data_IF_629400893104
#
_entry.id   IF_629400893104
#
_cell.length_a   1.000
_cell.length_b   1.000
_cell.length_c   1.000
_cell.angle_alpha   90.00
_cell.angle_beta   90.00
_cell.angle_gamma   90.00
#
_symmetry.space_group_name_H-M   'P 1'
#
loop_
_entity.id
_entity.type
_entity.pdbx_description
1 polymer ?
#
# COMPACT_ATOMS: atom_id res chain seq x y z
N UNK A 1 22.64 -3.00 -9.90
CA UNK A 1 21.19 -4.22 -10.29
C UNK A 1 20.55 -4.12 -8.93
N UNK A 2 19.56 -4.31 -8.70
CA UNK A 2 18.58 -4.29 -7.33
C UNK A 2 18.62 -5.96 -7.55
N UNK A 3 18.63 -6.08 -6.10
CA UNK A 3 18.47 -7.93 -5.95
C UNK A 3 17.43 -8.07 -5.73
N UNK A 4 16.46 -8.86 -5.70
CA UNK A 4 14.86 -9.13 -5.31
C UNK A 4 15.21 -9.85 -4.06
N UNK A 5 14.19 -9.79 -3.49
CA UNK A 5 14.23 -10.14 -1.39
C UNK A 5 14.21 -11.42 -1.75
N UNK A 6 14.96 -11.74 -1.37
CA UNK A 6 15.32 -13.48 -0.78
C UNK A 6 13.76 -13.67 -0.19
N UNK A 7 13.18 -15.05 -0.51
CA UNK A 7 12.21 -15.58 0.17
C UNK A 7 10.98 -14.63 0.31
N UNK A 8 10.57 -13.83 -0.13
CA UNK A 8 9.26 -13.57 -0.38
C UNK A 8 8.77 -14.55 -1.06
N UNK A 9 7.13 -14.25 -0.43
CA UNK A 9 6.41 -15.56 -0.81
C UNK A 9 6.16 -15.02 -2.72
N UNK A 10 5.78 -17.05 -2.71
CA UNK A 10 5.79 -17.12 -4.54
C UNK A 10 4.73 -16.58 -4.93
N UNK A 11 3.51 -16.90 -4.09
CA UNK A 11 1.95 -16.61 -4.38
C UNK A 11 1.90 -15.58 -5.13
N UNK A 12 1.67 -14.55 -4.91
CA UNK A 12 1.23 -13.28 -5.51
C UNK A 12 2.34 -12.64 -5.87
N UNK A 13 3.67 -13.48 -6.26
CA UNK A 13 4.51 -12.63 -7.06
C UNK A 13 4.80 -11.54 -6.46
N UNK A 14 4.49 -10.91 -5.21
CA UNK A 14 4.79 -9.73 -4.77
C UNK A 14 6.13 -9.66 -4.36
N UNK A 15 6.29 -8.33 -4.36
CA UNK A 15 7.74 -8.36 -4.09
C UNK A 15 8.32 -6.51 -3.53
N UNK A 16 8.51 -6.92 -2.14
CA UNK A 16 8.39 -5.71 -1.30
C UNK A 16 9.93 -5.30 -1.62
N UNK A 17 10.08 -3.70 -1.67
CA UNK A 17 11.37 -3.16 -2.05
C UNK A 17 11.85 -2.39 -0.74
N UNK A 18 12.55 -2.59 0.42
CA UNK A 18 13.09 -1.51 1.41
C UNK A 18 13.98 -0.53 0.89
N UNK A 19 14.05 0.99 1.45
CA UNK A 19 14.97 1.59 1.45
C UNK A 19 15.46 2.07 2.59
N UNK A 20 16.51 2.30 2.83
CA UNK A 20 16.86 2.56 4.33
C UNK A 20 17.39 4.05 4.56
N UNK A 21 17.36 4.89 2.87
CA UNK A 21 17.45 6.11 2.63
C UNK A 21 16.38 7.11 2.92
N UNK A 22 15.34 6.84 2.56
CA UNK A 22 14.26 7.68 2.36
C UNK A 22 13.97 8.09 4.32
N UNK A 23 13.11 8.78 4.46
CA UNK A 23 12.60 8.95 5.24
C UNK A 23 11.43 8.72 5.95
N UNK A 24 10.87 8.00 5.01
CA UNK A 24 9.53 7.14 5.31
C UNK A 24 9.96 5.65 6.41
N UNK A 25 9.42 5.14 7.44
CA UNK A 25 9.84 4.52 8.26
C UNK A 25 9.14 3.17 7.70
N UNK A 26 10.18 1.95 7.89
CA UNK A 26 9.92 1.15 7.49
C UNK A 26 8.24 0.40 7.31
N UNK A 27 7.76 0.40 8.66
CA UNK A 27 6.70 0.18 8.61
C UNK A 27 5.66 0.80 7.88
N UNK A 28 6.07 1.38 7.62
CA UNK A 28 4.70 2.75 6.21
C UNK A 28 5.12 1.85 5.11
N UNK A 29 6.72 1.43 4.32
CA UNK A 29 6.99 1.04 3.58
C UNK A 29 5.94 -0.46 3.11
N UNK A 30 6.38 -1.23 4.37
CA UNK A 30 5.34 -2.05 4.20
C UNK A 30 4.44 -2.32 3.70
N UNK A 31 3.57 -1.22 4.53
CA UNK A 31 2.13 -1.56 4.65
C UNK A 31 1.53 -0.63 3.09
N UNK A 32 2.50 0.17 2.82
CA UNK A 32 1.89 0.85 1.35
C UNK A 32 2.01 -0.46 0.30
N UNK A 33 2.88 -0.93 0.33
CA UNK A 33 3.17 -1.64 -0.72
C UNK A 33 2.18 -3.00 -0.60
N UNK A 34 1.70 -3.75 0.69
CA UNK A 34 1.24 -4.63 0.63
C UNK A 34 -0.62 -3.77 0.35
N UNK A 35 -0.57 -2.72 1.32
CA UNK A 35 -2.04 -1.87 0.26
C UNK A 35 -2.07 -1.83 -0.85
N UNK A 36 -1.15 -1.51 -1.63
CA UNK A 36 -1.19 -1.28 -2.97
C UNK A 36 -1.13 -2.77 -3.82
N UNK A 37 -1.04 -3.82 -3.16
CA UNK A 37 -1.18 -5.69 -3.83
C UNK A 37 -2.30 -5.52 -4.12
N UNK A 38 -2.87 -5.25 -3.14
CA UNK A 38 -4.46 -5.80 -2.89
C UNK A 38 -5.16 -5.01 -3.28
N UNK A 39 -5.26 -3.88 -3.37
CA UNK A 39 -5.89 -2.57 -4.47
C UNK A 39 -5.73 -2.69 -6.11
N UNK A 40 -4.57 -3.30 -6.59
CA UNK A 40 -4.44 -3.48 -7.78
C UNK A 40 -4.55 -4.84 -7.71
N UNK A 41 -4.64 -5.72 -7.14
CA UNK A 41 -5.25 -7.57 -7.30
C UNK A 41 -4.00 -7.79 -7.43
N UNK A 42 -2.45 -7.65 -7.55
CA UNK A 42 -1.49 -8.64 -7.31
C UNK A 42 -1.97 -9.52 -6.05
N UNK A 43 -2.72 -9.26 -4.97
CA UNK A 43 -3.09 -10.39 -4.00
C UNK A 43 -4.36 -9.92 -3.68
N UNK A 44 -5.16 -11.69 -3.79
CA UNK A 44 -6.14 -10.87 -3.78
C UNK A 44 -6.90 -11.83 -2.65
N UNK A 45 -8.42 -11.29 -2.80
CA UNK A 45 -8.89 -11.62 -1.08
C UNK A 45 -8.80 -13.10 -0.92
N UNK A 46 -8.51 -13.39 0.26
CA UNK A 46 -8.01 -14.02 1.21
C UNK A 46 -7.02 -15.40 0.95
N UNK A 47 -5.94 -14.26 0.18
CA UNK A 47 -4.36 -14.96 0.03
C UNK A 47 -3.98 -14.57 1.00
N UNK A 48 -3.17 -16.26 1.84
CA UNK A 48 -2.05 -16.24 2.89
C UNK A 48 -0.65 -15.47 2.52
N UNK A 49 -0.74 -14.56 3.67
CA UNK A 49 0.39 -13.75 3.25
C UNK A 49 1.56 -14.46 4.34
N UNK A 50 2.67 -14.16 4.19
CA UNK A 50 4.25 -14.64 4.96
C UNK A 50 3.54 -14.22 6.48
N UNK A 51 4.37 -15.07 7.10
CA UNK A 51 4.05 -15.15 8.35
C UNK A 51 5.10 -13.61 8.66
N UNK A 52 4.98 -13.30 10.11
CA UNK A 52 5.32 -11.72 10.03
C UNK A 52 6.94 -12.10 10.58
N UNK A 53 7.44 -13.28 10.93
CA UNK A 53 8.91 -13.55 11.29
C UNK A 53 9.10 -13.99 9.90
N UNK A 54 8.22 -14.50 9.12
CA UNK A 54 9.11 -15.22 7.83
C UNK A 54 9.22 -13.79 6.65
N UNK A 55 8.29 -12.81 7.09
CA UNK A 55 8.47 -12.11 6.41
C UNK A 55 9.81 -10.87 6.75
N UNK A 56 9.50 -10.63 7.83
CA UNK A 56 10.94 -9.74 8.81
C UNK A 56 12.83 -10.32 8.28
N UNK A 57 12.16 -11.61 8.47
CA UNK A 57 13.29 -12.27 7.94
C UNK A 57 14.41 -12.22 6.69
N UNK A 58 12.95 -12.58 5.64
CA UNK A 58 13.30 -11.63 4.30
C UNK A 58 13.78 -10.47 3.91
N UNK A 59 12.88 -9.71 4.35
CA UNK A 59 13.26 -7.95 4.31
C UNK A 59 14.54 -8.03 5.55
N UNK A 60 14.77 -8.49 6.09
CA UNK A 60 15.89 -8.59 6.70
C UNK A 60 15.60 -6.85 7.74
N UNK A 61 14.24 -7.18 8.20
CA UNK A 61 14.07 -6.15 9.52
C UNK A 61 13.53 -6.55 10.31
N UNK A 62 13.31 -5.99 11.73
CA UNK A 62 12.81 -5.94 12.73
C UNK A 62 11.79 -6.79 12.73
N UNK A 63 11.29 -8.08 13.39
CA UNK A 63 10.01 -8.38 13.74
C UNK A 63 9.18 -7.52 14.69
N UNK A 64 9.11 -6.46 15.12
CA UNK A 64 8.81 -5.70 15.29
C UNK A 64 8.18 -4.49 15.03
N UNK A 65 8.94 -4.18 13.66
CA UNK A 65 8.54 -3.44 12.89
C UNK A 65 7.31 -3.91 11.89
N UNK A 66 7.83 -5.38 11.36
CA UNK A 66 6.68 -6.28 10.36
C UNK A 66 5.62 -6.65 10.81
N UNK A 67 5.65 -6.56 12.66
CA UNK A 67 4.23 -6.93 13.52
C UNK A 67 3.29 -5.47 13.26
N UNK A 68 3.98 -4.40 13.58
CA UNK A 68 3.50 -3.46 13.16
C UNK A 68 2.73 -3.03 12.03
N UNK A 69 3.53 -3.58 10.77
CA UNK A 69 2.81 -2.82 9.80
C UNK A 69 1.62 -4.32 9.66
N UNK A 70 2.10 -5.42 9.80
CA UNK A 70 0.93 -6.35 9.84
C UNK A 70 -0.31 -5.65 11.03
N UNK A 71 -0.10 -4.89 11.87
CA UNK A 71 -1.30 -4.40 12.82
C UNK A 71 -2.05 -3.32 12.36
N UNK A 72 -1.43 -2.50 11.68
CA UNK A 72 -1.64 -1.73 11.17
C UNK A 72 -2.67 -2.04 9.93
N UNK A 73 -2.45 -2.61 9.05
CA UNK A 73 -3.43 -3.57 7.96
C UNK A 73 -4.21 -3.86 8.46
N UNK A 74 -4.30 -5.11 9.59
CA UNK A 74 -5.37 -5.40 10.02
C UNK A 74 -6.64 -4.17 10.87
N UNK A 75 -6.05 -3.04 10.95
CA UNK A 75 -6.49 -2.11 11.54
C UNK A 75 -7.92 -1.71 10.56
N UNK A 76 -6.88 -1.39 9.39
CA UNK A 76 -7.46 -0.42 8.59
C UNK A 76 -8.70 -1.74 7.56
N UNK A 77 -8.27 -2.81 8.19
CA UNK A 77 -9.54 -3.75 7.19
C UNK A 77 -8.74 -4.46 6.14
N UNK A 78 -7.50 -4.54 5.55
CA UNK A 78 -6.98 -5.18 4.36
C UNK A 78 -6.59 -6.89 4.86
N UNK A 79 -6.06 -6.73 5.92
CA UNK A 79 -5.70 -8.25 6.48
C UNK A 79 -6.53 -8.97 7.55
N UNK A 80 -6.60 -10.13 7.61
CA UNK A 80 -7.49 -10.73 8.81
C UNK A 80 -6.44 -11.53 9.72
N UNK A 81 -6.35 -11.73 10.66
CA UNK A 81 -5.16 -12.71 11.55
C UNK A 81 -6.05 -13.99 11.79
N UNK A 82 -6.04 -15.07 11.47
CA UNK A 82 -6.23 -15.97 12.44
C UNK A 82 -5.56 -16.98 13.07
N UNK A 83 -5.94 -17.10 14.19
CA UNK A 83 -5.50 -17.59 15.35
C UNK A 83 -4.63 -19.36 14.60
N UNK A 84 -3.60 -19.68 15.16
CA UNK A 84 -3.10 -20.93 14.14
C UNK A 84 -3.24 -21.01 13.11
N UNK A 85 -3.59 -20.13 12.28
CA UNK A 85 -3.33 -20.43 11.10
C UNK A 85 -2.95 -19.28 9.89
N UNK A 86 -2.39 -18.36 10.49
CA UNK A 86 -1.92 -17.16 9.97
C UNK A 86 -2.27 -15.93 9.40
N UNK A 87 -2.13 -14.85 8.77
CA UNK A 87 -2.41 -13.70 8.06
C UNK A 87 -3.13 -13.49 6.75
N UNK A 88 -3.84 -13.12 6.47
CA UNK A 88 -4.85 -13.52 5.30
C UNK A 88 -4.99 -12.13 4.79
N UNK A 89 -5.29 -11.99 3.14
CA UNK A 89 -6.12 -10.72 2.92
C UNK A 89 -7.13 -10.53 3.15
N UNK A 90 -7.93 -9.88 3.03
CA UNK A 90 -9.05 -9.86 3.90
C UNK A 90 -10.23 -9.95 2.76
N UNK A 91 -11.35 -11.01 2.86
CA UNK A 91 -12.24 -11.21 2.25
C UNK A 91 -13.85 -10.73 2.57
N UNK A 92 -14.66 -9.62 1.36
CA UNK A 92 -16.37 -9.29 1.91
C UNK A 92 -15.70 -8.18 1.92
N UNK A 93 -14.57 -7.04 1.99
CA UNK A 93 -14.78 -6.02 2.46
C UNK A 93 -14.33 -4.99 0.97
N UNK A 94 -14.95 -5.49 -0.14
CA UNK A 94 -14.99 -4.51 -1.39
C UNK A 94 -15.50 -3.18 -1.15
N UNK A 95 -16.08 -2.98 -0.48
CA UNK A 95 -16.70 -1.36 -0.21
C UNK A 95 -15.65 -0.88 0.51
N UNK A 96 -15.09 -1.25 1.62
CA UNK A 96 -13.91 -0.79 2.31
C UNK A 96 -12.86 0.08 1.62
N UNK A 97 -12.28 -1.47 0.89
CA UNK A 97 -10.96 -1.14 -0.08
C UNK A 97 -11.42 -0.21 -1.20
N UNK A 98 -12.95 0.22 -1.63
CA UNK A 98 -13.17 1.18 -2.17
C UNK A 98 -12.92 2.15 -1.98
N UNK A 99 -13.70 2.61 -0.89
CA UNK A 99 -13.69 4.24 -0.25
C UNK A 99 -11.62 4.41 0.24
N UNK A 100 -11.50 3.16 0.71
CA UNK A 100 -9.86 3.94 0.69
C UNK A 100 -9.18 3.99 -0.70
N UNK A 101 -9.58 3.72 -1.26
CA UNK A 101 -8.40 3.91 -2.69
C UNK A 101 -9.66 5.56 -3.32
N UNK A 102 -10.89 5.93 -3.09
CA UNK A 102 -11.18 6.95 -3.20
C UNK A 102 -10.65 8.03 -2.29
N UNK A 103 -10.67 8.02 -1.12
CA UNK A 103 -10.14 8.68 -0.32
C UNK A 103 -8.07 9.08 -0.83
N UNK A 104 -7.68 8.29 -1.28
CA UNK A 104 -6.63 8.27 -1.78
C UNK A 104 -6.96 9.06 -3.09
N UNK A 105 -6.93 9.08 -3.92
CA UNK A 105 -7.52 10.48 -4.86
C UNK A 105 -7.59 11.16 -4.37
N UNK A 106 -9.01 11.86 -3.41
CA UNK A 106 -8.93 13.17 -3.36
C UNK A 106 -7.53 13.32 -2.75
N UNK A 107 -7.05 12.72 -1.66
CA UNK A 107 -5.90 13.55 -1.26
C UNK A 107 -5.13 13.85 -2.04
N UNK A 108 -4.74 13.14 -3.20
CA UNK A 108 -3.77 13.53 -4.46
C UNK A 108 -4.55 14.61 -4.96
N UNK A 109 -5.79 14.92 -5.32
CA UNK A 109 -6.29 16.15 -5.99
C UNK A 109 -6.28 17.12 -4.39
N UNK A 110 -6.13 17.03 -3.47
CA UNK A 110 -6.26 18.01 -2.46
C UNK A 110 -4.53 18.79 -2.48
N UNK A 111 -3.84 17.94 -2.84
CA UNK A 111 -2.35 18.04 -2.73
C UNK A 111 -2.17 19.36 -3.96
N UNK A 112 -2.98 18.49 -5.01
CA UNK A 112 -3.18 19.00 -6.51
C UNK A 112 -3.36 20.86 -6.44
N UNK A 113 -4.45 21.09 -5.81
CA UNK A 113 -5.03 22.44 -5.77
C UNK A 113 -3.84 22.90 -4.75
N UNK A 114 -3.63 22.22 -3.25
CA UNK A 114 -2.94 23.36 -2.75
C UNK A 114 -1.54 23.90 -3.90
N UNK A 115 -0.90 23.02 -4.34
CA UNK A 115 0.19 23.53 -5.18
C UNK A 115 0.10 24.40 -6.47
N UNK A 116 -1.06 24.09 -6.76
CA UNK A 116 -1.55 25.21 -7.76
C UNK A 116 -1.78 26.71 -7.31
N UNK A 117 -1.98 26.65 -5.75
CA UNK A 117 -2.40 27.92 -5.21
C UNK A 117 -1.50 29.30 -5.49
N UNK A 118 -0.03 29.02 -5.33
CA UNK A 118 0.84 29.98 -5.20
C UNK A 118 1.36 30.46 -6.42
N UNK A 119 0.76 29.27 -7.31
CA UNK A 119 0.83 29.50 -8.80
C UNK A 119 0.18 30.45 -9.60
N UNK A 120 -0.98 30.88 -9.03
CA UNK A 120 -2.15 31.69 -9.52
C UNK A 120 -3.35 30.58 -9.99
N UNK A 121 -3.37 29.76 -10.10
CA UNK A 121 -3.88 28.80 -10.95
C UNK A 121 -5.42 28.89 -10.82
N UNK A 122 -6.40 28.60 -11.66
CA UNK A 122 -7.68 28.92 -10.93
C UNK A 122 -8.62 27.67 -11.33
N UNK A 123 -9.73 27.72 -10.76
CA UNK A 123 -10.13 26.00 -10.79
C UNK A 123 -10.20 25.77 -12.61
N UNK A 124 -10.80 26.86 -13.23
CA UNK A 124 -10.98 26.46 -14.67
C UNK A 124 -9.89 25.84 -15.43
N UNK A 125 -8.01 26.47 -14.58
CA UNK A 125 -6.83 26.11 -15.32
C UNK A 125 -6.73 24.29 -14.89
N UNK A 126 -7.36 24.34 -13.73
CA UNK A 126 -7.22 23.34 -12.99
C UNK A 126 -8.30 21.94 -14.00
N UNK A 127 -9.17 22.07 -13.96
CA UNK A 127 -9.98 21.40 -14.75
C UNK A 127 -9.81 21.52 -16.22
N UNK A 128 -8.86 22.21 -16.96
CA UNK A 128 -8.68 21.92 -18.23
C UNK A 128 -7.46 20.51 -18.37
N UNK A 129 -6.11 20.98 -17.35
CA UNK A 129 -5.25 20.21 -17.24
C UNK A 129 -5.61 18.83 -16.83
N UNK A 130 -6.48 18.34 -15.74
CA UNK A 130 -7.44 17.37 -15.58
C UNK A 130 -8.01 16.70 -16.96
N UNK A 131 -8.33 17.57 -17.87
CA UNK A 131 -9.58 17.00 -18.94
C UNK A 131 -8.14 16.48 -19.70
N UNK A 132 -6.81 17.81 -19.96
CA UNK A 132 -5.88 16.65 -21.15
C UNK A 132 -5.21 15.49 -20.37
N UNK A 133 -4.92 15.49 -19.32
CA UNK A 133 -4.45 14.31 -18.63
C UNK A 133 -5.40 13.16 -18.62
N UNK A 134 -6.61 13.26 -18.86
CA UNK A 134 -7.88 11.96 -18.54
C UNK A 134 -7.69 11.55 -20.68
N UNK A 135 -7.15 12.27 -20.78
CA UNK A 135 -7.50 11.88 -22.58
C UNK A 135 -6.23 10.95 -23.14
N UNK A 136 -5.18 11.00 -22.21
CA UNK A 136 -4.57 9.91 -22.66
C UNK A 136 -4.62 8.59 -22.58
#
# INVERSE_FOLDING_TARGET
MRQPLQGCWKRGQLEIVISNSGSVPIYEQIEAQIKDAIMTGELTAGEHLPSIRSLANDLRVSVITTKRAYSDLEELGFVVTVQGKGTFVASGNQDLLREERIRHVEESLERAIADARPLGLTADDLHEMLHLLLED
#
